data_IF_314920036279
#
_entry.id   IF_314920036279
#
_cell.length_a   1.000
_cell.length_b   1.000
_cell.length_c   1.000
_cell.angle_alpha   90.00
_cell.angle_beta   90.00
_cell.angle_gamma   90.00
#
_symmetry.space_group_name_H-M   'P 1'
#
loop_
_entity.id
_entity.type
_entity.pdbx_description
1 polymer ?
#
# COMPACT_ATOMS: atom_id res chain seq x y z
N UNK A 1 7.55 7.11 -24.34
CA UNK A 1 7.21 8.09 -23.69
C UNK A 1 7.44 7.26 -22.22
N UNK A 2 8.21 7.75 -21.50
CA UNK A 2 8.58 7.94 -19.90
C UNK A 2 6.99 8.07 -18.72
N UNK A 3 6.82 7.21 -18.71
CA UNK A 3 5.40 6.89 -17.87
C UNK A 3 6.13 7.46 -16.09
N UNK A 4 6.01 8.50 -16.04
CA UNK A 4 7.02 9.13 -14.74
C UNK A 4 5.42 9.35 -13.68
N UNK A 5 4.95 7.88 -13.24
CA UNK A 5 4.08 7.90 -12.30
C UNK A 5 4.67 9.00 -11.16
N UNK A 6 4.10 10.23 -10.79
CA UNK A 6 4.55 10.62 -9.73
C UNK A 6 3.59 10.13 -8.03
N UNK A 7 4.46 9.39 -7.49
CA UNK A 7 3.87 8.85 -6.69
C UNK A 7 2.90 9.56 -5.92
N UNK A 8 1.77 9.27 -5.04
CA UNK A 8 1.07 9.68 -4.59
C UNK A 8 2.06 9.91 -3.21
N UNK A 9 2.08 10.90 -2.99
CA UNK A 9 3.08 11.47 -1.31
C UNK A 9 2.73 10.06 -0.04
N UNK A 10 1.73 9.22 -0.62
CA UNK A 10 1.49 8.25 0.34
C UNK A 10 2.43 6.68 -0.38
N UNK A 11 3.06 7.25 -1.42
CA UNK A 11 4.55 5.72 -1.64
C UNK A 11 5.61 6.94 -1.22
N UNK A 12 6.08 8.04 -0.67
CA UNK A 12 7.27 8.41 -0.15
C UNK A 12 7.21 7.81 1.29
N UNK A 13 6.43 8.10 1.64
CA UNK A 13 6.14 7.94 3.36
C UNK A 13 5.05 6.16 4.08
N UNK A 14 4.92 5.31 2.80
CA UNK A 14 3.84 4.61 3.28
C UNK A 14 4.73 3.08 2.95
N UNK A 15 5.96 3.12 2.28
CA UNK A 15 5.97 1.87 1.43
C UNK A 15 7.83 1.42 2.70
N UNK A 16 7.41 0.19 3.38
CA UNK A 16 8.86 0.12 3.57
C UNK A 16 9.40 -1.20 2.80
N UNK A 17 10.74 -1.56 2.64
CA UNK A 17 10.69 -2.98 1.95
C UNK A 17 11.56 -3.52 3.13
N UNK A 18 11.01 -4.84 3.50
CA UNK A 18 11.58 -5.84 4.30
C UNK A 18 11.91 -7.07 4.29
N UNK A 19 13.34 -7.20 4.73
CA UNK A 19 13.45 -8.64 4.17
C UNK A 19 13.21 -9.56 4.89
N UNK A 20 12.42 -10.64 4.52
CA UNK A 20 11.72 -11.53 4.98
C UNK A 20 12.27 -13.49 4.43
N UNK A 21 12.87 -14.09 4.85
CA UNK A 21 13.35 -15.09 4.94
C UNK A 21 14.77 -15.16 3.55
N UNK A 22 15.04 -14.17 3.67
CA UNK A 22 16.60 -13.24 2.71
C UNK A 22 15.76 -13.28 1.44
N UNK A 23 14.13 -12.63 0.94
CA UNK A 23 13.70 -11.77 0.05
C UNK A 23 13.78 -10.69 0.70
N UNK A 24 13.92 -9.63 -0.44
CA UNK A 24 13.20 -8.06 0.01
C UNK A 24 12.13 -8.35 -0.67
N UNK A 25 10.84 -7.84 0.52
CA UNK A 25 9.29 -7.72 0.36
C UNK A 25 9.23 -6.51 0.28
N UNK A 26 8.10 -5.92 -0.03
CA UNK A 26 7.61 -4.98 -0.07
C UNK A 26 6.45 -5.28 0.73
N UNK A 27 6.29 -3.85 1.60
CA UNK A 27 5.19 -3.68 2.89
C UNK A 27 4.84 -2.56 2.90
N UNK A 28 3.81 -2.06 3.92
CA UNK A 28 3.54 -1.04 4.01
C UNK A 28 4.28 -0.90 5.48
N UNK A 29 4.41 0.61 5.26
CA UNK A 29 5.12 1.41 6.71
C UNK A 29 3.94 1.42 7.71
N UNK A 30 4.27 0.89 9.22
CA UNK A 30 3.50 0.99 10.27
C UNK A 30 2.64 2.42 10.32
N UNK A 31 3.01 3.72 9.98
CA UNK A 31 2.15 4.87 9.89
C UNK A 31 1.27 4.24 8.48
N UNK A 32 1.14 4.17 7.72
CA UNK A 32 0.45 3.48 6.43
C UNK A 32 -0.62 2.65 6.84
N UNK A 33 -0.05 1.54 7.42
CA UNK A 33 -0.69 0.82 7.89
C UNK A 33 -1.98 0.79 9.28
N UNK A 34 -1.29 2.12 10.10
CA UNK A 34 -1.91 2.39 11.42
C UNK A 34 -3.14 3.29 10.35
N UNK A 35 -3.36 4.13 9.30
CA UNK A 35 -4.01 4.96 8.72
C UNK A 35 -5.28 3.99 7.74
N UNK A 36 -5.01 3.04 7.29
CA UNK A 36 -5.37 2.12 6.99
C UNK A 36 -6.62 1.52 7.79
N UNK A 37 -5.98 1.12 9.20
CA UNK A 37 -7.01 0.51 10.10
C UNK A 37 -7.78 2.02 10.36
N UNK A 38 -7.06 2.61 10.32
CA UNK A 38 -8.82 3.67 10.98
C UNK A 38 -9.12 4.60 9.95
N UNK A 39 -8.91 4.03 8.47
CA UNK A 39 -10.16 4.44 7.37
C UNK A 39 -11.19 3.11 7.23
N UNK A 40 -10.64 2.05 7.09
CA UNK A 40 -11.41 0.73 7.41
C UNK A 40 -12.03 0.48 8.90
N UNK A 41 -12.09 1.28 10.05
CA UNK A 41 -12.81 1.13 11.01
C UNK A 41 -13.89 2.40 10.68
N UNK A 42 -13.78 3.68 10.22
CA UNK A 42 -14.08 4.63 9.59
C UNK A 42 -15.33 3.91 8.53
N UNK A 43 -15.12 3.29 7.58
CA UNK A 43 -15.99 2.31 6.52
C UNK A 43 -16.77 1.82 6.60
N UNK A 44 -16.00 1.16 8.12
CA UNK A 44 -17.21 0.07 8.98
C UNK A 44 -18.54 0.53 9.44
N UNK A 45 -19.05 1.88 9.44
CA UNK A 45 -19.26 3.27 9.96
C UNK A 45 -20.15 3.60 9.21
N UNK A 46 -19.84 3.76 7.81
CA UNK A 46 -19.75 4.58 6.64
C UNK A 46 -19.92 5.71 6.93
N UNK A 47 -18.81 6.35 7.83
CA UNK A 47 -17.90 7.61 7.92
C UNK A 47 -16.90 8.47 6.84
N UNK A 48 -16.50 7.50 6.23
CA UNK A 48 -15.41 8.21 5.03
C UNK A 48 -15.73 9.38 4.67
N UNK A 49 -15.35 10.28 4.28
CA UNK A 49 -15.27 11.32 3.45
C UNK A 49 -14.72 11.05 1.95
N UNK A 50 -15.45 11.62 0.80
CA UNK A 50 -14.57 11.27 -0.51
C UNK A 50 -13.37 11.54 -0.76
N UNK A 51 -12.83 12.28 0.13
CA UNK A 51 -11.10 12.28 0.09
C UNK A 51 -10.62 11.12 0.59
N UNK A 52 -11.26 10.20 1.81
CA UNK A 52 -10.65 9.46 2.81
C UNK A 52 -11.24 7.94 1.44
N UNK A 53 -11.99 8.05 1.30
CA UNK A 53 -12.47 6.92 -0.10
C UNK A 53 -11.65 6.59 -0.96
N UNK A 54 -10.86 8.07 -1.28
CA UNK A 54 -9.98 7.95 -2.52
C UNK A 54 -8.85 7.51 -1.91
N UNK A 55 -8.10 8.12 -1.09
CA UNK A 55 -7.19 7.38 -0.17
C UNK A 55 -7.54 5.49 0.35
N UNK A 56 -8.18 5.15 0.97
CA UNK A 56 -8.71 3.85 1.02
C UNK A 56 -8.50 3.34 -0.45
N UNK A 57 -9.08 3.27 -1.56
CA UNK A 57 -8.82 2.78 -2.70
C UNK A 57 -7.15 2.76 -3.29
N UNK A 58 -6.74 4.14 -3.17
CA UNK A 58 -5.17 4.21 -3.57
C UNK A 58 -4.27 3.20 -2.66
N UNK A 59 -4.57 3.22 -1.19
CA UNK A 59 -4.11 1.85 -0.38
C UNK A 59 -4.43 0.63 -1.03
N UNK A 60 -5.84 0.49 -1.22
CA UNK A 60 -6.07 -0.69 -1.56
C UNK A 60 -5.03 -1.43 -3.05
N UNK A 61 -5.32 -0.38 -4.31
CA UNK A 61 -4.57 -0.75 -5.26
C UNK A 61 -2.83 -0.94 -5.10
N UNK A 62 -2.27 -0.24 -4.42
CA UNK A 62 -0.88 -0.60 -3.49
C UNK A 62 -0.31 -1.90 -2.91
N UNK A 63 -1.93 -2.22 -2.22
CA UNK A 63 -1.57 -3.63 -1.81
C UNK A 63 -1.69 -4.66 -2.80
N UNK A 64 -2.18 -4.38 -3.86
CA UNK A 64 -2.57 -5.17 -4.98
C UNK A 64 -0.78 -5.31 -5.50
N UNK A 65 -0.40 -4.21 -6.15
CA UNK A 65 0.94 -4.12 -6.56
C UNK A 65 2.06 -5.17 -5.67
N UNK A 66 2.01 -4.95 -4.35
CA UNK A 66 2.75 -5.73 -3.34
C UNK A 66 2.58 -6.61 -3.55
N UNK A 67 1.12 -7.51 -3.35
CA UNK A 67 0.97 -8.52 -3.60
C UNK A 67 1.58 -9.25 -5.00
N UNK A 68 1.27 -8.48 -6.07
CA UNK A 68 1.85 -9.66 -7.41
C UNK A 68 3.17 -9.09 -7.56
N UNK A 69 4.04 -7.97 -6.62
CA UNK A 69 5.49 -7.94 -6.72
C UNK A 69 6.31 -8.72 -5.98
N UNK A 70 5.83 -8.91 -4.63
CA UNK A 70 6.00 -10.02 -3.88
C UNK A 70 5.87 -11.52 -4.29
N UNK A 71 4.56 -11.66 -4.65
CA UNK A 71 4.60 -13.10 -5.76
C UNK A 71 5.94 -13.49 -6.82
N UNK A 72 5.84 -12.58 -7.43
CA UNK A 72 6.89 -12.40 -8.69
C UNK A 72 8.51 -12.88 -8.16
N UNK A 73 8.74 -11.89 -6.73
CA UNK A 73 9.68 -12.20 -6.40
C UNK A 73 9.84 -13.24 -5.77
N UNK A 74 9.01 -14.14 -4.89
CA UNK A 74 9.31 -15.36 -4.30
C UNK A 74 9.26 -16.55 -5.38
N UNK A 75 8.37 -16.16 -6.59
CA UNK A 75 8.26 -17.35 -7.76
C UNK A 75 9.85 -17.19 -8.82
N UNK A 76 11.07 -16.17 -8.37
CA UNK A 76 11.94 -16.40 -9.67
C UNK A 76 13.12 -17.06 -8.55
N UNK A 77 12.92 -17.26 -7.37
CA UNK A 77 13.72 -18.72 -6.62
C UNK A 77 12.89 -19.80 -7.13
#
# INVERSE_FOLDING_TARGET
MQVIIKPPSIIETGIKVETVNGNQLFKFTDSLQSRLETLLEKNQINALSSEEQEELNAINELDRLFTYLNSLLIAQK
#
